data_IF_283267750131
#
_entry.id   IF_283267750131
#
_cell.length_a   1.000
_cell.length_b   1.000
_cell.length_c   1.000
_cell.angle_alpha   90.00
_cell.angle_beta   90.00
_cell.angle_gamma   90.00
#
_symmetry.space_group_name_H-M   'P 1'
#
loop_
_entity.id
_entity.type
_entity.pdbx_description
1 polymer ?
#
# COMPACT_ATOMS: atom_id res chain seq x y z
N UNK A 1 -34.53 36.75 -9.58
CA UNK A 1 -34.67 36.04 -8.19
C UNK A 1 -34.30 35.15 -7.53
N UNK A 2 -33.14 34.91 -8.22
CA UNK A 2 -32.82 33.06 -8.10
C UNK A 2 -31.38 32.87 -7.08
N UNK A 3 -30.80 33.87 -6.79
CA UNK A 3 -29.45 33.95 -5.78
C UNK A 3 -29.67 33.49 -4.10
N UNK A 4 -31.10 33.63 -3.62
CA UNK A 4 -30.99 33.60 -2.22
C UNK A 4 -31.63 32.17 -2.15
N UNK A 5 -32.24 31.46 -2.70
CA UNK A 5 -31.81 29.96 -2.21
C UNK A 5 -30.81 29.09 -1.87
N UNK A 6 -29.66 29.57 -2.91
CA UNK A 6 -27.86 28.39 -1.98
C UNK A 6 -28.33 29.31 -0.80
N UNK A 7 -27.78 30.50 -0.87
CA UNK A 7 -27.54 31.24 0.84
C UNK A 7 -28.07 30.78 1.73
N UNK A 8 -29.76 30.30 1.52
CA UNK A 8 -30.23 29.81 3.06
C UNK A 8 -30.36 28.43 3.26
N UNK A 9 -29.91 27.76 1.89
CA UNK A 9 -29.59 25.85 2.17
C UNK A 9 -28.43 25.94 2.77
N UNK A 10 -27.23 26.47 2.52
CA UNK A 10 -25.89 26.37 3.36
C UNK A 10 -25.91 26.00 4.29
N UNK A 11 -26.17 27.00 5.26
CA UNK A 11 -26.40 26.76 6.32
C UNK A 11 -26.70 25.09 7.26
N UNK A 12 -28.01 24.72 6.14
CA UNK A 12 -28.34 23.19 6.25
C UNK A 12 -27.41 22.19 6.04
N UNK A 13 -27.10 22.37 5.38
CA UNK A 13 -25.77 21.75 4.60
C UNK A 13 -24.80 21.68 5.49
N UNK A 14 -24.17 22.51 6.00
CA UNK A 14 -22.87 23.05 7.29
C UNK A 14 -23.39 22.44 8.36
N UNK A 15 -24.28 22.01 8.70
CA UNK A 15 -25.01 20.71 9.89
C UNK A 15 -24.58 19.74 9.55
N UNK A 16 -25.31 19.52 8.22
CA UNK A 16 -25.09 17.50 7.72
C UNK A 16 -23.74 17.22 7.96
N UNK A 17 -23.00 18.31 6.55
CA UNK A 17 -21.34 17.61 6.47
C UNK A 17 -20.56 17.65 7.53
N UNK A 18 -21.34 18.68 8.86
CA UNK A 18 -20.61 18.80 9.67
C UNK A 18 -20.56 16.97 10.56
N UNK A 19 -21.93 16.57 10.76
CA UNK A 19 -22.21 15.40 11.13
C UNK A 19 -21.68 14.19 10.53
N UNK A 20 -21.49 14.54 9.28
CA UNK A 20 -20.62 13.42 7.99
C UNK A 20 -19.28 13.55 8.56
N UNK A 21 -18.80 14.47 8.21
CA UNK A 21 -17.03 15.04 8.98
C UNK A 21 -16.46 14.46 9.93
N UNK A 22 -17.40 14.60 10.78
CA UNK A 22 -17.00 14.15 12.15
C UNK A 22 -17.17 12.53 12.24
N UNK A 23 -17.81 12.33 11.81
CA UNK A 23 -18.44 10.62 11.56
C UNK A 23 -16.91 9.94 10.72
N UNK A 24 -16.74 10.74 9.44
CA UNK A 24 -15.50 10.23 8.90
C UNK A 24 -14.32 10.40 9.54
N UNK A 25 -14.29 11.82 10.37
CA UNK A 25 -12.53 11.90 11.15
C UNK A 25 -12.81 10.69 12.41
N UNK A 26 -13.98 10.38 12.96
CA UNK A 26 -14.02 9.25 13.60
C UNK A 26 -13.33 7.86 13.42
N UNK A 27 -14.01 7.58 12.35
CA UNK A 27 -13.87 6.55 11.96
C UNK A 27 -12.42 6.20 11.03
N UNK A 28 -11.92 7.43 10.22
CA UNK A 28 -10.39 7.02 9.38
C UNK A 28 -9.86 7.93 10.32
N UNK A 29 -9.31 9.07 10.67
CA UNK A 29 -8.67 10.17 11.37
C UNK A 29 -8.01 9.55 13.11
N UNK A 30 -9.04 9.51 13.30
CA UNK A 30 -9.04 8.98 14.97
C UNK A 30 -8.54 7.96 15.20
N UNK A 31 -8.17 6.83 14.89
CA UNK A 31 -7.74 5.57 14.64
C UNK A 31 -6.25 5.59 14.35
N UNK A 32 -5.84 6.63 13.87
CA UNK A 32 -4.72 6.75 13.34
C UNK A 32 -3.92 8.02 13.79
N UNK A 33 -4.60 8.91 15.07
CA UNK A 33 -3.57 9.85 15.43
C UNK A 33 -4.72 10.00 16.97
N UNK A 34 -3.60 8.62 17.78
CA UNK A 34 -4.49 8.50 19.26
C UNK A 34 -4.50 9.82 19.98
N UNK A 35 -3.43 10.72 19.87
CA UNK A 35 -2.87 12.28 20.27
C UNK A 35 -4.15 13.03 20.54
N UNK A 36 -5.43 13.13 19.90
CA UNK A 36 -6.40 14.12 20.27
C UNK A 36 -7.79 13.34 20.83
N UNK A 37 -7.79 12.27 21.37
CA UNK A 37 -8.85 11.99 22.70
C UNK A 37 -8.58 13.50 23.79
N UNK A 38 -9.89 13.74 23.74
CA UNK A 38 -10.49 14.97 24.45
C UNK A 38 -10.11 14.16 26.05
N UNK A 39 -10.09 14.47 27.20
CA UNK A 39 -9.46 14.03 28.07
C UNK A 39 -10.76 14.17 29.14
N UNK A 40 -11.54 14.24 29.53
CA UNK A 40 -12.57 13.78 30.39
C UNK A 40 -11.91 13.00 31.57
N UNK A 41 -11.65 12.93 32.59
CA UNK A 41 -10.86 12.16 33.46
C UNK A 41 -12.18 11.29 34.34
N UNK A 42 -11.75 10.46 35.76
CA UNK A 42 -9.92 10.23 35.71
C UNK A 42 -9.49 8.60 36.09
N UNK A 43 -8.84 8.72 35.85
CA UNK A 43 -7.58 7.09 36.63
C UNK A 43 -8.51 5.82 36.92
N UNK A 44 -8.32 4.87 35.81
CA UNK A 44 -7.80 3.45 36.06
C UNK A 44 -6.97 2.83 35.38
N UNK A 45 -6.07 2.66 35.61
CA UNK A 45 -5.08 1.71 34.80
C UNK A 45 -5.61 0.50 34.91
N UNK A 46 -5.14 -0.87 34.47
CA UNK A 46 -4.38 -1.25 33.10
C UNK A 46 -5.50 -2.21 32.55
N UNK A 47 -5.14 -3.03 31.72
CA UNK A 47 -3.82 -3.42 31.34
C UNK A 47 -2.95 -3.43 29.90
N UNK A 48 -1.71 -3.56 29.70
CA UNK A 48 -1.17 -3.44 28.53
C UNK A 48 -1.52 -4.34 27.48
N UNK A 49 -2.19 -3.14 26.77
CA UNK A 49 -2.66 -3.63 25.23
C UNK A 49 -1.96 -3.08 24.80
N UNK A 50 -0.09 -3.98 24.50
CA UNK A 50 0.43 -3.78 23.08
C UNK A 50 -0.79 -4.52 22.47
N UNK A 51 -1.91 -3.54 21.53
CA UNK A 51 -1.84 -3.58 20.64
C UNK A 51 -1.02 -3.35 19.68
N UNK A 52 -0.72 -4.74 19.21
CA UNK A 52 -0.22 -4.90 17.80
C UNK A 52 -1.17 -4.40 17.35
N UNK A 53 -0.86 -3.49 16.44
CA UNK A 53 -0.54 -2.77 15.31
C UNK A 53 -0.60 -3.96 14.45
N UNK A 54 -1.19 -4.76 14.04
CA UNK A 54 -1.60 -5.73 13.20
C UNK A 54 -1.02 -5.31 11.58
N UNK A 55 0.51 -4.82 11.72
CA UNK A 55 0.70 -4.53 10.04
C UNK A 55 -0.13 -4.64 9.24
N UNK A 56 -0.94 -4.02 8.70
CA UNK A 56 -1.98 -4.33 7.95
C UNK A 56 -0.21 -4.66 6.55
N UNK A 57 -0.77 -6.06 6.27
CA UNK A 57 0.13 -7.18 5.46
C UNK A 57 -0.12 -6.04 3.75
N UNK A 58 0.66 -5.16 3.65
CA UNK A 58 0.58 -4.82 2.35
C UNK A 58 1.49 -5.27 1.37
N UNK A 59 0.76 -5.92 0.33
CA UNK A 59 1.32 -6.99 -0.85
C UNK A 59 1.92 -6.03 -1.92
N UNK A 60 2.65 -6.24 -2.83
CA UNK A 60 3.01 -6.28 -4.39
C UNK A 60 2.14 -7.33 -5.40
N UNK A 61 1.18 -7.14 -6.21
CA UNK A 61 0.76 -8.32 -7.06
C UNK A 61 0.93 -8.03 -8.36
N UNK A 62 1.22 -8.64 -9.28
CA UNK A 62 1.34 -8.69 -10.63
C UNK A 62 -0.82 -8.66 -10.97
N UNK A 63 -0.77 -8.07 -11.74
CA UNK A 63 -2.28 -7.71 -12.92
C UNK A 63 -1.94 -8.26 -13.55
N UNK A 64 -2.99 -9.96 -13.81
CA UNK A 64 -3.10 -10.68 -14.70
C UNK A 64 -1.99 -11.59 -13.96
N UNK A 65 -1.75 -12.62 -15.44
CA UNK A 65 -1.00 -13.70 -14.63
C UNK A 65 -0.07 -13.69 -16.35
N UNK A 66 1.56 -13.52 -15.19
CA UNK A 66 2.59 -14.32 -15.79
C UNK A 66 2.88 -15.57 -16.38
N UNK A 67 3.17 -15.68 -18.21
CA UNK A 67 3.54 -16.70 -18.41
C UNK A 67 4.74 -17.67 -17.51
N UNK A 68 4.36 -19.15 -16.89
CA UNK A 68 5.88 -19.82 -15.82
C UNK A 68 7.03 -19.80 -16.61
N UNK A 69 7.37 -19.51 -18.02
CA UNK A 69 8.81 -19.60 -18.65
C UNK A 69 9.05 -17.90 -19.23
N UNK A 70 9.54 -17.10 -18.64
CA UNK A 70 10.32 -15.93 -18.71
C UNK A 70 11.47 -15.93 -20.17
N UNK A 71 11.42 -15.58 -21.35
CA UNK A 71 12.70 -15.62 -21.85
C UNK A 71 13.77 -14.21 -21.69
N UNK A 72 14.83 -14.26 -21.59
CA UNK A 72 15.53 -13.18 -21.86
C UNK A 72 15.64 -12.47 -23.19
N UNK A 73 15.37 -11.21 -23.35
CA UNK A 73 15.81 -10.45 -24.88
C UNK A 73 14.24 -10.49 -25.45
N UNK A 74 13.37 -10.71 -24.41
CA UNK A 74 11.49 -10.91 -24.53
C UNK A 74 11.56 -9.63 -23.85
N UNK A 75 10.72 -9.18 -24.46
CA UNK A 75 9.44 -8.09 -23.65
C UNK A 75 8.35 -8.98 -22.76
N UNK A 76 8.60 -8.72 -21.34
CA UNK A 76 7.37 -9.39 -20.36
C UNK A 76 6.71 -9.02 -20.57
N UNK A 77 5.84 -9.81 -20.77
CA UNK A 77 4.16 -9.42 -21.24
C UNK A 77 3.02 -10.91 -19.62
N UNK A 78 1.71 -10.37 -19.66
CA UNK A 78 1.00 -11.21 -18.78
C UNK A 78 0.17 -11.65 -20.12
N UNK A 79 -0.75 -13.22 -19.81
CA UNK A 79 -1.32 -13.73 -21.27
C UNK A 79 -2.43 -12.61 -21.60
N UNK A 80 -1.95 -11.78 -22.07
CA UNK A 80 -3.17 -10.96 -22.59
C UNK A 80 -2.57 -10.42 -23.51
N UNK A 81 -1.03 -10.51 -23.73
CA UNK A 81 0.00 -9.66 -24.42
C UNK A 81 -0.05 -8.27 -23.88
N UNK A 82 -0.52 -8.30 -23.02
CA UNK A 82 -0.15 -6.67 -22.39
C UNK A 82 0.92 -6.26 -21.10
N UNK A 83 1.79 -5.04 -20.89
CA UNK A 83 2.83 -4.97 -20.10
C UNK A 83 2.62 -5.26 -18.72
N UNK A 84 3.30 -5.38 -17.94
CA UNK A 84 2.50 -6.14 -16.74
C UNK A 84 2.17 -4.88 -15.33
N UNK A 85 1.48 -4.95 -15.09
CA UNK A 85 0.91 -3.80 -14.05
C UNK A 85 1.28 -3.98 -12.80
N UNK A 86 1.62 -3.34 -11.72
CA UNK A 86 2.19 -3.79 -10.45
C UNK A 86 0.80 -3.22 -9.82
N UNK A 87 0.31 -3.65 -8.61
CA UNK A 87 -0.65 -3.19 -8.07
C UNK A 87 -0.51 -3.39 -6.35
N UNK A 88 -0.71 -2.63 -5.74
CA UNK A 88 -0.62 -2.48 -3.94
C UNK A 88 -2.09 -3.16 -2.98
N UNK A 89 -1.72 -3.80 -2.62
CA UNK A 89 -2.67 -4.78 -1.80
C UNK A 89 -3.17 -4.65 -0.32
N UNK A 90 -4.04 -4.63 0.55
CA UNK A 90 -4.15 -5.21 1.70
C UNK A 90 -3.65 -6.21 1.97
N UNK A 91 -4.39 -6.78 3.22
CA UNK A 91 -4.82 -8.01 3.92
C UNK A 91 -5.61 -8.56 3.46
N UNK A 92 -6.80 -7.77 3.35
CA UNK A 92 -8.11 -8.35 2.56
C UNK A 92 -8.18 -8.04 1.03
N UNK A 93 -7.41 -8.73 0.16
CA UNK A 93 -7.08 -8.19 -1.14
C UNK A 93 -7.73 -6.96 -1.86
N UNK A 94 -7.47 -5.84 -1.13
CA UNK A 94 -8.52 -5.35 -1.67
C UNK A 94 -7.20 -4.01 -2.38
N UNK A 95 -7.27 -3.26 -3.42
CA UNK A 95 -6.36 -2.61 -4.13
C UNK A 95 -6.59 -1.21 -3.04
N UNK A 96 -4.86 -0.92 -2.85
CA UNK A 96 -5.00 0.39 -2.11
C UNK A 96 -4.53 1.71 -2.77
N UNK A 97 -5.60 2.50 -3.03
CA UNK A 97 -5.31 3.76 -3.88
C UNK A 97 -4.64 5.02 -3.15
N UNK A 98 -5.03 5.17 -1.86
CA UNK A 98 -4.86 6.34 -1.01
C UNK A 98 -3.99 6.17 0.18
N UNK A 99 -2.86 7.10 -0.23
CA UNK A 99 -1.97 7.20 1.46
C UNK A 99 -0.39 7.07 0.31
N UNK A 100 0.67 7.46 1.47
CA UNK A 100 2.03 7.71 1.09
C UNK A 100 2.28 5.74 0.73
N UNK A 101 1.58 5.02 1.21
CA UNK A 101 2.48 4.06 0.61
C UNK A 101 2.00 3.59 -1.44
N UNK A 102 0.58 3.81 -1.55
CA UNK A 102 0.27 3.93 -2.71
C UNK A 102 0.59 4.89 -3.84
N UNK A 103 1.28 5.68 -3.36
CA UNK A 103 2.23 6.65 -4.14
C UNK A 103 4.20 6.44 -3.90
N UNK A 104 4.16 5.41 -3.74
CA UNK A 104 5.42 5.11 -3.79
C UNK A 104 5.88 4.47 -4.77
N UNK A 105 7.33 4.40 -5.60
CA UNK A 105 8.22 4.28 -6.59
C UNK A 105 8.34 2.84 -6.24
N UNK A 106 8.37 1.85 -6.91
CA UNK A 106 8.87 0.65 -6.67
C UNK A 106 10.11 0.68 -8.13
N UNK A 107 10.68 -0.67 -7.81
CA UNK A 107 11.83 -0.79 -8.59
C UNK A 107 11.70 -2.74 -8.59
N UNK A 108 11.85 -3.04 -10.02
CA UNK A 108 12.17 -4.59 -10.13
C UNK A 108 13.45 -4.57 -10.37
N UNK A 109 14.25 -5.79 -9.72
CA UNK A 109 15.59 -6.51 -9.98
C UNK A 109 15.19 -7.55 -10.08
N UNK A 110 16.52 -8.34 -10.88
CA UNK A 110 16.25 -10.02 -10.68
C UNK A 110 17.55 -9.93 -10.02
N UNK A 111 16.82 -11.61 -9.42
CA UNK A 111 17.52 -11.92 -8.42
C UNK A 111 18.11 -13.45 -8.52
N UNK A 112 19.37 -13.60 -7.83
CA UNK A 112 20.05 -15.37 -8.02
C UNK A 112 19.16 -16.37 -7.04
N UNK A 113 18.80 -17.40 -8.21
CA UNK A 113 17.75 -18.14 -8.74
C UNK A 113 17.40 -19.34 -6.96
N UNK A 114 18.54 -19.08 -6.44
CA UNK A 114 18.20 -20.36 -5.30
C UNK A 114 18.31 -18.98 -3.74
N UNK A 115 16.57 -18.47 -4.06
CA UNK A 115 16.10 -17.72 -2.68
C UNK A 115 16.10 -19.07 -1.28
N UNK A 116 15.04 -19.69 -1.65
CA UNK A 116 14.82 -20.33 -1.02
C UNK A 116 15.65 -21.55 -0.21
N UNK A 117 16.93 -21.54 0.35
CA UNK A 117 17.71 -21.96 0.82
C UNK A 117 17.42 -22.35 1.90
N UNK A 118 16.22 -22.19 3.02
CA UNK A 118 16.00 -22.36 4.41
C UNK A 118 14.68 -22.58 4.43
N UNK A 119 13.90 -22.34 3.43
CA UNK A 119 12.17 -22.33 3.63
C UNK A 119 11.77 -21.19 4.50
N UNK A 120 12.49 -20.34 4.71
CA UNK A 120 12.30 -19.14 5.03
C UNK A 120 12.06 -18.13 3.77
N UNK A 121 10.54 -17.03 4.16
CA UNK A 121 10.58 -16.06 2.89
C UNK A 121 10.49 -14.36 3.64
N UNK A 122 11.31 -14.59 4.74
CA UNK A 122 11.43 -13.62 5.55
C UNK A 122 13.14 -13.29 5.26
N UNK A 123 13.33 -12.02 4.48
CA UNK A 123 14.41 -11.52 4.09
C UNK A 123 14.48 -10.58 4.86
N UNK A 124 16.25 -10.24 5.22
CA UNK A 124 16.39 -8.70 5.73
C UNK A 124 16.86 -7.86 3.86
N UNK A 125 16.97 -6.53 4.77
CA UNK A 125 17.51 -5.97 3.16
C UNK A 125 18.47 -6.39 3.04
N UNK A 126 19.60 -6.42 4.05
CA UNK A 126 21.33 -6.99 3.49
C UNK A 126 20.99 -7.75 3.19
N UNK A 127 20.13 -9.11 3.27
CA UNK A 127 19.80 -10.22 2.50
C UNK A 127 19.68 -10.39 1.66
N UNK A 128 18.47 -9.38 0.96
CA UNK A 128 17.95 -8.92 -0.29
C UNK A 128 18.75 -8.43 -1.36
N UNK A 129 19.30 -7.21 -0.76
CA UNK A 129 20.70 -6.81 -1.54
C UNK A 129 21.58 -7.16 -1.67
N UNK A 130 22.04 -8.54 -1.40
CA UNK A 130 23.06 -9.21 -1.77
C UNK A 130 22.94 -9.66 -2.45
N UNK A 131 21.89 -10.70 -2.81
CA UNK A 131 21.06 -11.65 -4.25
C UNK A 131 20.63 -11.31 -5.09
N UNK A 132 20.23 -9.64 -5.36
CA UNK A 132 20.78 -8.72 -6.47
C UNK A 132 21.17 -9.28 -7.34
N UNK A 133 21.28 -9.47 -8.98
CA UNK A 133 21.72 -9.40 -9.93
C UNK A 133 22.71 -8.30 -10.46
N UNK A 134 23.64 -8.52 -10.71
CA UNK A 134 24.05 -7.18 -11.22
C UNK A 134 24.08 -7.47 -13.06
N UNK A 135 24.42 -7.20 -14.03
CA UNK A 135 24.80 -7.31 -15.14
C UNK A 135 26.15 -8.09 -15.37
N UNK A 136 26.40 -8.50 -16.21
CA UNK A 136 27.88 -9.05 -16.55
C UNK A 136 28.60 -8.00 -17.30
N UNK A 137 30.16 -7.39 -16.59
CA UNK A 137 31.20 -6.47 -17.16
C UNK A 137 30.59 -6.52 -18.75
N UNK A 138 30.75 -5.53 -19.49
CA UNK A 138 30.12 -5.05 -20.92
C UNK A 138 29.22 -5.79 -21.66
N UNK A 139 27.95 -6.03 -20.34
CA UNK A 139 26.85 -6.51 -20.89
C UNK A 139 25.76 -5.79 -20.89
N UNK A 140 24.43 -5.69 -21.35
CA UNK A 140 23.94 -4.81 -21.57
C UNK A 140 22.69 -5.29 -19.87
N UNK A 141 21.60 -4.48 -19.78
CA UNK A 141 21.09 -4.42 -18.31
C UNK A 141 20.24 -5.84 -18.39
N UNK A 142 19.76 -6.33 -16.82
CA UNK A 142 19.18 -7.57 -16.82
C UNK A 142 17.91 -7.32 -17.08
N UNK A 143 17.53 -5.94 -17.45
CA UNK A 143 15.89 -5.99 -17.48
C UNK A 143 15.70 -4.20 -18.00
N UNK A 144 14.89 -4.37 -18.73
CA UNK A 144 14.90 -2.94 -19.33
C UNK A 144 13.49 -2.91 -19.73
N UNK A 145 12.91 -1.54 -19.53
CA UNK A 145 11.67 -1.04 -19.77
C UNK A 145 11.46 0.07 -19.26
#
# INVERSE_FOLDING_TARGET
>A
MELKCVRDLMPLFRSLIREEVEGVIKRVVLPHLPSLRTPDSPSRSPPNLAESFASSSLQLQFVGTLPDTLWTFKDIQVDDASAPMVELQDSTGSRVEVGPESSAKIQIVALDGDFEVDGRDDWTEEEFNKNVLSPRKDKQPLLVG
#
